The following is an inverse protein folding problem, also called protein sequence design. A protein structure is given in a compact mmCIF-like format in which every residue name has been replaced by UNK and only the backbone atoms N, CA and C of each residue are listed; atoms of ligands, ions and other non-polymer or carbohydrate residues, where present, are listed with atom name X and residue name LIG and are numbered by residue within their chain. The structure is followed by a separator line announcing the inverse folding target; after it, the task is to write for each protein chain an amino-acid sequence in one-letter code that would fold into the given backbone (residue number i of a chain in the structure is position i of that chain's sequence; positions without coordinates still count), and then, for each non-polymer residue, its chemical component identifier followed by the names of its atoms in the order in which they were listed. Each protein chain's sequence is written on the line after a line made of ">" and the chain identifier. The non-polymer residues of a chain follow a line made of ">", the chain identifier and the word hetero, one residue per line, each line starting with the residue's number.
data_IF_581333568583
#
_entry.id   IF_581333568583
#
_cell.length_a   1.000
_cell.length_b   1.000
_cell.length_c   1.000
_cell.angle_alpha   90.00
_cell.angle_beta   90.00
_cell.angle_gamma   90.00
#
_symmetry.space_group_name_H-M   'P 1'
#
loop_
_entity.id
_entity.type
_entity.pdbx_description
1 polymer ?
#
# COMPACT_ATOMS: atom_id res chain seq x y z
N UNK A 1 28.22 12.67 6.82
CA UNK A 1 28.46 13.22 5.63
C UNK A 1 26.88 12.29 4.92
N UNK A 2 26.16 13.01 4.18
CA UNK A 2 25.18 12.52 4.01
C UNK A 2 25.87 12.13 2.64
N UNK A 3 25.01 10.47 1.63
CA UNK A 3 25.09 9.73 0.80
C UNK A 3 24.01 10.63 -0.59
N UNK A 4 24.88 11.49 -1.21
CA UNK A 4 24.19 12.40 -2.09
C UNK A 4 24.59 11.87 -3.25
N UNK A 5 24.81 10.72 -3.72
CA UNK A 5 25.18 9.78 -4.72
C UNK A 5 23.85 9.81 -5.45
N UNK A 6 22.24 9.86 -5.03
CA UNK A 6 21.02 9.52 -5.37
C UNK A 6 21.14 10.40 -5.97
N UNK A 7 21.33 11.58 -6.34
CA UNK A 7 20.87 13.19 -6.79
C UNK A 7 22.01 13.23 -7.83
N UNK A 8 23.44 11.77 -8.01
CA UNK A 8 23.91 11.94 -9.03
C UNK A 8 23.65 10.81 -10.31
N UNK A 9 22.59 11.17 -10.99
CA UNK A 9 22.09 10.41 -11.92
C UNK A 9 21.31 9.04 -11.77
N UNK A 10 21.61 8.50 -10.51
CA UNK A 10 20.65 6.90 -10.01
C UNK A 10 19.19 7.27 -10.43
N UNK A 11 18.40 8.45 -10.75
CA UNK A 11 17.26 7.77 -10.98
C UNK A 11 17.43 7.60 -12.68
N UNK A 12 16.29 6.37 -12.98
CA UNK A 12 16.76 5.90 -14.46
C UNK A 12 15.08 5.68 -14.80
N UNK A 13 14.05 5.41 -16.35
CA UNK A 13 12.89 5.42 -16.81
C UNK A 13 12.60 4.11 -16.52
N UNK A 14 13.78 3.29 -16.36
CA UNK A 14 13.54 1.83 -16.57
C UNK A 14 12.85 0.92 -15.15
N UNK A 15 13.53 2.09 -14.22
CA UNK A 15 13.15 1.74 -12.45
C UNK A 15 12.00 2.28 -12.73
N UNK A 16 11.21 3.08 -13.16
CA UNK A 16 9.65 3.11 -12.58
C UNK A 16 8.67 2.81 -13.03
N UNK A 17 8.16 2.25 -11.58
CA UNK A 17 6.73 1.63 -11.00
C UNK A 17 5.82 2.39 -12.04
N UNK A 18 4.55 1.44 -12.01
CA UNK A 18 4.34 -0.10 -11.89
C UNK A 18 5.23 -0.98 -13.24
N UNK A 19 5.88 -2.14 -12.76
CA UNK A 19 6.29 -2.62 -13.91
C UNK A 19 5.13 -3.48 -14.89
N UNK A 20 5.34 -3.17 -15.92
CA UNK A 20 4.16 -3.80 -16.18
C UNK A 20 4.65 -5.22 -17.28
N UNK A 21 4.74 -6.42 -17.08
CA UNK A 21 4.83 -7.42 -17.99
C UNK A 21 3.85 -8.11 -18.52
N UNK A 22 3.96 -9.11 -19.59
CA UNK A 22 2.67 -9.66 -20.43
C UNK A 22 2.72 -10.84 -20.03
N UNK A 23 3.64 -12.05 -19.74
CA UNK A 23 3.15 -12.69 -19.32
C UNK A 23 4.02 -13.75 -17.27
N UNK A 24 3.43 -14.57 -16.53
CA UNK A 24 3.87 -14.68 -15.64
C UNK A 24 4.84 -15.33 -15.53
N UNK A 25 5.46 -16.24 -16.61
CA UNK A 25 6.94 -16.87 -16.72
C UNK A 25 7.78 -15.61 -16.97
N UNK A 26 7.68 -14.35 -16.86
CA UNK A 26 8.62 -13.41 -17.41
C UNK A 26 8.97 -12.44 -16.10
N UNK A 27 8.28 -12.99 -15.16
CA UNK A 27 8.44 -11.78 -13.88
C UNK A 27 9.83 -12.11 -12.94
N UNK A 28 10.68 -13.40 -13.02
CA UNK A 28 11.46 -13.74 -12.28
C UNK A 28 12.75 -13.06 -13.26
N UNK A 29 12.78 -13.26 -14.35
CA UNK A 29 14.14 -12.77 -15.34
C UNK A 29 13.97 -11.11 -15.64
N UNK A 30 12.47 -10.62 -15.48
CA UNK A 30 12.31 -9.31 -15.75
C UNK A 30 13.27 -8.64 -13.93
N UNK A 31 12.36 -9.31 -13.14
CA UNK A 31 13.12 -8.68 -11.71
C UNK A 31 14.58 -8.78 -11.73
N UNK A 32 15.27 -9.71 -12.49
CA UNK A 32 16.83 -9.93 -11.72
C UNK A 32 17.09 -8.63 -12.81
N UNK A 33 16.63 -8.30 -14.13
CA UNK A 33 16.86 -7.66 -14.87
C UNK A 33 16.98 -5.97 -14.07
N UNK A 34 15.85 -5.49 -13.06
CA UNK A 34 15.53 -4.45 -12.78
C UNK A 34 16.63 -4.09 -11.70
N UNK A 35 16.81 -5.37 -11.08
CA UNK A 35 18.75 -5.12 -9.91
C UNK A 35 19.42 -5.21 -10.49
N UNK A 36 19.79 -5.84 -11.88
CA UNK A 36 20.98 -5.51 -12.94
C UNK A 36 21.21 -4.10 -12.85
N UNK A 37 19.93 -2.91 -13.23
CA UNK A 37 20.01 -1.56 -14.08
C UNK A 37 20.27 -1.18 -12.29
N UNK A 38 19.49 -1.18 -11.09
CA UNK A 38 19.75 -0.98 -9.81
C UNK A 38 21.47 -0.65 -9.70
N UNK A 39 21.69 -2.07 -9.50
CA UNK A 39 23.58 -1.83 -9.48
C UNK A 39 24.19 -1.08 -10.21
N UNK A 40 24.25 -1.14 -11.64
CA UNK A 40 24.24 -0.33 -12.85
C UNK A 40 24.59 0.85 -12.18
N UNK A 41 23.65 1.58 -12.23
CA UNK A 41 23.20 3.24 -11.62
C UNK A 41 23.64 3.66 -10.28
N UNK A 42 23.73 2.75 -9.43
CA UNK A 42 24.49 2.95 -8.09
C UNK A 42 26.18 3.43 -8.55
N UNK A 43 26.29 2.23 -9.40
CA UNK A 43 27.60 2.36 -9.51
C UNK A 43 28.17 3.58 -10.65
N UNK A 44 27.56 3.77 -11.49
CA UNK A 44 27.55 5.35 -12.60
C UNK A 44 27.61 6.60 -11.50
N UNK A 45 26.37 6.04 -10.17
CA UNK A 45 26.47 7.50 -9.56
C UNK A 45 27.18 7.59 -8.58
N UNK A 46 28.32 6.41 -8.60
CA UNK A 46 30.04 6.73 -7.33
C UNK A 46 28.63 6.46 -6.12
N UNK A 47 27.94 5.44 -5.86
CA UNK A 47 27.79 4.86 -4.64
C UNK A 47 28.86 4.52 -3.55
N UNK A 48 28.40 4.52 -2.49
CA UNK A 48 29.59 4.11 -1.36
C UNK A 48 29.33 2.49 -1.69
N UNK A 49 30.57 2.03 -1.26
CA UNK A 49 30.96 0.64 -1.15
C UNK A 49 29.84 -0.34 -0.45
N UNK A 50 29.20 0.00 0.80
CA UNK A 50 27.86 -0.16 1.76
C UNK A 50 26.87 -0.28 1.04
N UNK A 51 26.12 0.97 0.13
CA UNK A 51 25.27 0.84 -0.57
C UNK A 51 25.47 -0.32 -1.57
N UNK A 52 26.35 -0.58 -2.41
CA UNK A 52 26.59 -1.65 -3.37
C UNK A 52 26.23 -2.73 -2.90
N UNK A 53 27.20 -3.01 -1.46
CA UNK A 53 26.91 -4.17 -0.85
C UNK A 53 25.73 -4.74 -0.53
N UNK A 54 25.08 -3.71 0.03
CA UNK A 54 23.11 -3.71 0.35
C UNK A 54 22.89 -3.98 -1.26
N UNK A 55 23.05 -3.66 -2.46
CA UNK A 55 22.22 -4.33 -3.44
C UNK A 55 22.48 -4.93 -4.03
N UNK A 56 23.50 -5.84 -3.77
CA UNK A 56 24.08 -6.84 -3.89
C UNK A 56 23.32 -8.10 -2.96
N UNK A 57 23.30 -8.02 -2.10
CA UNK A 57 22.62 -8.98 -1.09
C UNK A 57 21.51 -8.93 -1.14
N UNK A 58 20.73 -7.96 -0.72
CA UNK A 58 19.18 -7.81 -1.07
C UNK A 58 18.83 -8.59 -2.45
N UNK A 59 19.31 -7.92 -3.71
CA UNK A 59 18.98 -8.40 -4.90
C UNK A 59 19.11 -9.83 -5.05
N UNK A 60 20.48 -10.51 -4.67
CA UNK A 60 20.68 -12.19 -4.97
C UNK A 60 19.88 -13.05 -3.92
N UNK A 61 19.39 -12.50 -2.54
CA UNK A 61 18.47 -12.88 -1.61
C UNK A 61 16.95 -13.28 -2.15
N UNK A 62 16.53 -12.11 -2.43
CA UNK A 62 15.12 -11.93 -3.49
C UNK A 62 15.60 -13.13 -4.41
N UNK A 63 16.41 -12.90 -5.86
CA UNK A 63 16.11 -13.73 -6.32
C UNK A 63 16.44 -15.22 -5.86
N UNK A 64 16.92 -15.53 -4.85
CA UNK A 64 17.22 -16.96 -4.20
C UNK A 64 15.64 -17.48 -3.73
N UNK A 65 15.26 -16.70 -3.19
CA UNK A 65 14.18 -16.95 -2.65
C UNK A 65 13.08 -17.00 -3.39
N UNK A 66 12.91 -16.78 -4.54
CA UNK A 66 11.82 -16.78 -5.51
C UNK A 66 12.20 -18.78 -6.36
N UNK A 67 13.60 -18.39 -6.59
CA UNK A 67 13.54 -19.62 -7.45
C UNK A 67 13.69 -20.74 -6.34
N UNK A 68 13.88 -21.00 -4.83
CA UNK A 68 13.38 -22.03 -3.65
C UNK A 68 11.40 -21.92 -4.16
N UNK A 69 10.87 -20.69 -4.14
CA UNK A 69 9.66 -21.23 -3.69
C UNK A 69 9.57 -22.11 -5.89
N UNK A 70 9.97 -21.90 -6.63
CA UNK A 70 9.35 -22.57 -8.02
C UNK A 70 10.42 -24.46 -7.91
N UNK A 71 10.98 -24.06 -6.48
CA UNK A 71 11.73 -25.50 -6.57
C UNK A 71 10.36 -26.45 -5.22
N UNK A 72 9.61 -25.60 -4.69
CA UNK A 72 8.64 -25.87 -3.92
C UNK A 72 9.15 -25.98 -2.40
N UNK A 73 10.23 -25.39 -2.35
CA UNK A 73 10.98 -25.36 -0.72
C UNK A 73 10.68 -24.00 -0.63
N UNK A 74 9.18 -23.85 -0.24
CA UNK A 74 8.54 -22.23 0.95
C UNK A 74 8.95 -22.23 1.95
N UNK A 75 9.46 -23.51 2.54
CA UNK A 75 9.98 -22.73 4.10
C UNK A 75 10.90 -21.96 3.71
N UNK A 76 12.14 -22.34 2.99
CA UNK A 76 13.48 -21.49 2.92
C UNK A 76 13.25 -20.38 2.20
N UNK A 77 12.20 -20.60 1.31
CA UNK A 77 12.01 -19.28 0.42
C UNK A 77 11.21 -17.95 1.75
N UNK A 78 10.90 -18.36 2.23
CA UNK A 78 10.41 -17.53 3.26
C UNK A 78 10.98 -17.14 4.30
N UNK A 79 12.02 -18.19 4.93
CA UNK A 79 13.19 -17.99 5.76
C UNK A 79 14.07 -16.89 5.02
N UNK A 80 14.37 -16.84 4.09
CA UNK A 80 15.31 -15.86 3.78
C UNK A 80 14.56 -14.44 3.44
N UNK A 81 13.17 -14.45 3.51
CA UNK A 81 12.37 -13.11 2.75
C UNK A 81 12.45 -12.35 4.52
N UNK A 82 12.45 -13.39 5.53
CA UNK A 82 11.86 -13.06 6.74
C UNK A 82 13.66 -12.44 7.39
N UNK A 83 14.68 -13.15 6.75
CA UNK A 83 16.07 -12.78 7.09
C UNK A 83 16.67 -11.04 7.09
N UNK A 84 15.68 -10.75 5.60
CA UNK A 84 16.13 -9.44 4.98
C UNK A 84 14.98 -8.41 5.75
N UNK A 85 13.93 -8.65 6.10
CA UNK A 85 12.91 -7.87 6.98
C UNK A 85 13.85 -7.70 8.54
N UNK A 86 14.01 -8.81 9.06
CA UNK A 86 14.28 -9.10 10.64
C UNK A 86 15.73 -8.17 10.20
N UNK A 87 16.64 -7.95 9.30
CA UNK A 87 18.18 -6.96 9.15
C UNK A 87 17.56 -5.20 9.31
N UNK A 88 16.29 -5.25 8.22
CA UNK A 88 15.98 -3.80 8.17
C UNK A 88 15.33 -3.66 9.86
N UNK A 89 14.80 -4.82 10.87
CA UNK A 89 14.39 -4.56 12.39
C UNK A 89 13.31 -3.30 12.11
N UNK A 90 13.74 -2.62 13.31
CA UNK A 90 12.69 -1.41 14.14
C UNK A 90 13.16 -0.09 13.53
N UNK A 91 14.00 -0.24 12.41
CA UNK A 91 14.21 1.08 11.73
C UNK A 91 12.85 2.22 11.80
N UNK A 92 12.99 3.29 12.36
CA UNK A 92 11.60 4.21 12.24
C UNK A 92 11.34 4.36 10.61
N UNK A 93 12.18 4.78 10.04
CA UNK A 93 11.88 5.02 8.45
C UNK A 93 10.93 3.43 7.91
N UNK A 94 11.44 2.78 7.85
CA UNK A 94 11.15 1.37 7.67
C UNK A 94 9.94 0.68 8.76
N UNK A 95 9.82 1.14 9.86
CA UNK A 95 8.85 0.50 10.76
C UNK A 95 8.47 1.46 11.75
N UNK A 96 7.19 2.29 11.54
CA UNK A 96 6.78 3.36 12.18
C UNK A 96 5.38 2.55 12.76
N UNK A 97 4.62 3.32 13.68
CA UNK A 97 3.31 3.26 14.24
C UNK A 97 2.57 4.31 12.62
N UNK A 98 0.77 4.05 12.48
CA UNK A 98 0.40 4.55 10.98
C UNK A 98 0.20 5.97 10.95
N UNK A 99 0.08 6.29 12.51
CA UNK A 99 0.32 7.64 12.61
C UNK A 99 1.44 8.59 12.36
N UNK A 100 2.62 8.03 12.53
CA UNK A 100 3.85 8.79 12.31
C UNK A 100 4.88 8.01 11.61
N UNK A 101 4.64 7.02 10.87
CA UNK A 101 4.88 6.55 9.20
C UNK A 101 4.91 7.79 8.10
N UNK A 102 6.25 7.62 7.78
CA UNK A 102 6.70 8.25 6.47
C UNK A 102 5.90 8.07 5.17
N UNK A 103 4.79 7.00 4.94
CA UNK A 103 3.99 6.57 4.06
C UNK A 103 3.24 7.61 3.84
N UNK A 104 2.93 8.19 5.12
CA UNK A 104 1.19 8.61 4.95
C UNK A 104 1.77 10.08 5.33
N UNK A 105 2.20 11.21 4.00
CA UNK A 105 2.74 12.16 4.77
C UNK A 105 2.00 13.00 5.25
N UNK A 106 1.83 14.54 5.59
CA UNK A 106 0.70 15.88 6.35
C UNK A 106 1.09 15.91 7.57
N UNK A 107 0.49 16.78 8.46
CA UNK A 107 0.85 16.84 10.07
C UNK A 107 0.82 15.85 11.12
N UNK A 108 1.75 14.90 11.74
CA UNK A 108 1.54 13.77 12.41
C UNK A 108 0.59 13.73 13.18
N UNK A 109 0.33 15.23 13.94
CA UNK A 109 -1.13 15.60 14.88
C UNK A 109 -2.06 15.40 14.57
N UNK A 110 -2.36 15.33 13.25
CA UNK A 110 -3.91 14.96 12.48
C UNK A 110 -4.50 13.61 12.32
N UNK A 111 -5.48 13.41 12.56
CA UNK A 111 -5.99 12.45 12.30
C UNK A 111 -5.71 11.88 10.90
N UNK A 112 -5.35 10.42 10.79
CA UNK A 112 -4.70 9.88 9.71
C UNK A 112 -6.62 9.55 8.95
N UNK A 113 -6.86 9.71 7.55
CA UNK A 113 -8.47 9.15 6.90
C UNK A 113 -7.65 8.01 6.11
N UNK A 114 -8.61 7.03 6.22
CA UNK A 114 -8.53 5.51 5.28
C UNK A 114 -10.10 5.44 4.94
N UNK A 115 -10.40 4.70 3.73
CA UNK A 115 -11.48 4.40 3.48
C UNK A 115 -11.61 2.55 2.88
N UNK A 116 -12.33 2.47 2.55
CA UNK A 116 -12.55 1.07 2.47
C UNK A 116 -13.92 0.34 1.06
N UNK A 117 -13.11 0.04 -0.26
CA UNK A 117 -14.79 -0.17 -1.02
C UNK A 117 -14.81 -1.63 -0.89
N UNK A 118 -16.79 -2.04 -1.14
CA UNK A 118 -17.14 -3.14 -1.74
C UNK A 118 -17.77 -2.93 -3.28
N UNK A 119 -18.40 -3.74 -3.96
CA UNK A 119 -18.71 -3.88 -5.37
C UNK A 119 -20.43 -4.59 -4.86
N UNK A 120 -21.25 -3.57 -5.17
CA UNK A 120 -22.26 -4.14 -5.16
C UNK A 120 -23.64 -2.67 -5.83
N UNK A 121 -24.28 -3.11 -6.11
CA UNK A 121 -25.66 -2.12 -6.21
C UNK A 121 -26.37 -1.37 -5.41
N UNK A 122 -26.28 0.08 -5.46
CA UNK A 122 -26.97 0.98 -4.52
C UNK A 122 -27.80 0.58 -3.41
N UNK A 123 -28.89 -0.66 -4.20
CA UNK A 123 -30.04 -1.27 -3.29
C UNK A 123 -29.70 -2.24 -2.06
N UNK A 124 -28.29 -2.45 -1.96
CA UNK A 124 -27.43 -3.14 -1.35
C UNK A 124 -26.45 -2.36 -0.21
N UNK A 125 -27.12 -2.11 0.72
CA UNK A 125 -26.82 -1.45 1.73
C UNK A 125 -25.91 -2.23 2.50
N UNK A 126 -24.39 -1.60 2.46
CA UNK A 126 -23.36 -2.19 3.12
C UNK A 126 -23.53 -1.43 4.36
N UNK A 127 -23.33 -2.23 5.53
CA UNK A 127 -23.11 -1.59 7.08
C UNK A 127 -21.77 -1.61 7.31
N UNK A 128 -21.54 -0.40 8.30
CA UNK A 128 -19.76 -0.68 9.08
C UNK A 128 -19.44 -2.12 9.26
N UNK A 129 -19.73 -3.12 9.71
CA UNK A 129 -19.84 -4.15 9.74
C UNK A 129 -20.05 -4.83 8.64
N UNK A 130 -20.24 -5.01 7.57
CA UNK A 130 -19.85 -5.67 6.21
C UNK A 130 -19.03 -5.43 5.74
N UNK A 131 -18.37 -3.82 5.93
CA UNK A 131 -16.92 -3.10 6.08
C UNK A 131 -15.75 -3.53 6.49
N UNK A 132 -15.54 -4.56 7.65
CA UNK A 132 -15.03 -4.83 7.72
C UNK A 132 -13.84 -6.42 7.13
N UNK A 133 -12.86 -6.80 7.78
CA UNK A 133 -12.52 -8.10 7.37
C UNK A 133 -13.48 -9.14 7.17
N UNK A 134 -13.52 -10.57 6.39
CA UNK A 134 -14.15 -11.63 6.48
C UNK A 134 -14.40 -11.87 7.70
N UNK A 135 -15.29 -12.33 8.44
CA UNK A 135 -15.70 -13.42 9.81
C UNK A 135 -14.72 -14.52 9.09
N UNK A 136 -14.37 -15.72 10.57
CA UNK A 136 -13.74 -16.78 10.02
C UNK A 136 -14.35 -17.75 9.76
N UNK A 137 -15.47 -17.94 10.08
CA UNK A 137 -16.60 -18.74 9.61
C UNK A 137 -16.70 -18.64 8.05
N UNK A 138 -16.84 -17.66 7.60
CA UNK A 138 -16.32 -16.87 5.94
C UNK A 138 -15.10 -17.19 5.68
N UNK A 139 -14.02 -17.64 5.95
CA UNK A 139 -12.93 -17.62 5.57
C UNK A 139 -12.51 -18.14 4.39
N UNK A 140 -13.35 -18.96 4.26
CA UNK A 140 -13.44 -19.74 2.58
C UNK A 140 -13.42 -18.89 1.52
N UNK A 141 -14.24 -18.05 1.76
CA UNK A 141 -14.52 -16.93 0.46
C UNK A 141 -12.99 -15.76 0.71
N UNK A 142 -12.60 -15.99 1.43
CA UNK A 142 -10.73 -15.19 0.69
C UNK A 142 -10.18 -15.89 -0.32
N UNK A 143 -10.03 -14.74 -1.16
CA UNK A 143 -8.97 -14.92 -2.38
C UNK A 143 -7.73 -14.97 -1.95
N UNK A 144 -7.22 -15.40 -2.86
CA UNK A 144 -5.61 -14.71 -2.97
C UNK A 144 -5.08 -13.32 -3.48
N UNK A 145 -4.31 -13.00 -2.66
CA UNK A 145 -3.99 -11.59 -3.05
C UNK A 145 -2.99 -11.24 -2.26
N UNK A 146 -2.20 -9.59 -2.57
CA UNK A 146 -0.85 -9.02 -2.96
C UNK A 146 -0.26 -9.90 -1.66
N UNK A 147 -1.02 -9.29 0.20
CA UNK A 147 -0.29 -9.26 1.06
C UNK A 147 -1.50 -9.78 1.36
N UNK A 148 -2.27 -11.44 1.75
CA UNK A 148 -2.68 -12.38 2.09
C UNK A 148 -2.99 -14.01 1.65
N UNK A 149 -2.89 -14.72 2.01
CA UNK A 149 -3.10 -16.10 1.42
C UNK A 149 -4.38 -16.43 1.68
N UNK A 150 -4.83 -17.44 0.76
CA UNK A 150 -6.07 -18.30 1.09
C UNK A 150 -6.29 -18.43 2.71
N UNK A 151 -7.24 -18.10 2.74
CA UNK A 151 -7.99 -19.06 4.58
C UNK A 151 -7.60 -17.93 5.61
N UNK A 152 -6.96 -17.20 4.84
CA UNK A 152 -5.98 -15.97 6.41
C UNK A 152 -6.01 -14.89 5.49
N UNK A 153 -7.77 -13.92 5.57
CA UNK A 153 -7.77 -12.60 4.56
C UNK A 153 -6.95 -11.27 5.56
N UNK A 154 -6.59 -10.67 4.60
CA UNK A 154 -6.13 -9.28 5.54
C UNK A 154 -6.84 -8.56 4.81
N UNK A 155 -6.98 -6.74 6.17
CA UNK A 155 -7.85 -5.54 5.58
C UNK A 155 -7.03 -4.99 4.97
N UNK A 156 -7.22 -4.96 3.63
CA UNK A 156 -7.09 -3.53 2.88
C UNK A 156 -7.83 -2.24 2.32
N UNK A 157 -6.88 -1.35 2.86
CA UNK A 157 -7.58 0.19 3.10
C UNK A 157 -6.69 1.08 1.98
N UNK A 158 -7.62 2.24 1.49
CA UNK A 158 -6.68 2.84 0.76
C UNK A 158 -6.73 4.45 0.83
N UNK A 159 -6.07 5.54 1.46
CA UNK A 159 -5.79 6.44 1.65
C UNK A 159 -6.76 7.41 0.77
N UNK A 160 -7.57 6.91 -0.54
CA UNK A 160 -8.16 7.84 -0.66
C UNK A 160 -9.44 6.97 -1.40
N UNK A 161 -11.15 7.04 -1.75
CA UNK A 161 -11.82 6.80 -2.84
C UNK A 161 -11.51 6.35 -3.77
N UNK A 162 -10.49 7.07 -4.40
CA UNK A 162 -9.91 7.19 -6.29
C UNK A 162 -8.87 5.71 -5.73
N UNK A 163 -8.08 5.86 -4.54
CA UNK A 163 -7.55 5.04 -4.48
C UNK A 163 -8.16 3.05 -4.11
N UNK A 164 -9.08 3.46 -3.56
CA UNK A 164 -9.88 2.35 -2.85
C UNK A 164 -11.38 1.47 -4.91
N UNK A 165 -10.93 2.80 -5.91
CA UNK A 165 -11.44 2.29 -6.78
C UNK A 165 -10.75 1.74 -8.09
N UNK A 166 -9.70 2.57 -8.21
CA UNK A 166 -8.28 1.76 -8.94
C UNK A 166 -8.15 0.60 -8.51
N UNK A 167 -8.21 -0.04 -7.49
CA UNK A 167 -7.67 -1.18 -6.91
C UNK A 167 -8.79 -2.21 -7.03
N UNK A 168 -9.52 -1.61 -7.04
CA UNK A 168 -11.06 -2.89 -7.22
C UNK A 168 -11.60 -2.86 -8.94
N UNK A 169 -10.59 -2.10 -9.66
CA UNK A 169 -10.48 -2.51 -11.16
C UNK A 169 -11.26 -1.24 -11.54
N UNK A 170 -11.23 -0.21 -11.51
CA UNK A 170 -12.54 0.99 -11.91
C UNK A 170 -13.42 0.77 -12.20
N UNK A 171 -14.68 0.51 -11.06
CA UNK A 171 -15.79 -0.67 -11.31
C UNK A 171 -16.78 0.53 -11.16
N UNK A 172 -17.93 0.19 -12.31
CA UNK A 172 -19.11 1.64 -12.49
C UNK A 172 -19.41 2.13 -11.19
N UNK A 173 -19.68 3.20 -11.78
CA UNK A 173 -19.77 4.44 -10.19
C UNK A 173 -21.31 3.54 -9.24
N UNK A 174 -22.08 3.38 -10.31
CA UNK A 174 -23.20 2.31 -9.85
C UNK A 174 -23.01 1.23 -8.65
N UNK A 175 -21.64 0.50 -8.89
CA UNK A 175 -21.48 -0.55 -7.91
C UNK A 175 -20.55 -0.21 -6.95
N UNK A 176 -20.14 1.28 -6.61
CA UNK A 176 -18.70 1.29 -5.97
C UNK A 176 -19.29 2.31 -4.87
N UNK A 177 -19.30 1.36 -3.76
CA UNK A 177 -19.48 1.58 -2.07
C UNK A 177 -18.43 1.71 -1.47
N UNK A 178 -18.70 3.11 -1.01
CA UNK A 178 -17.56 3.15 0.23
C UNK A 178 -17.61 3.55 1.44
N UNK A 179 -16.45 2.78 2.49
CA UNK A 179 -16.76 3.99 3.79
C UNK A 179 -15.40 4.27 4.29
N UNK A 180 -16.11 5.57 4.69
CA UNK A 180 -15.01 5.92 5.33
C UNK A 180 -14.24 5.41 6.92
N UNK A 181 -12.72 5.46 7.39
CA UNK A 181 -12.95 4.54 8.56
C UNK A 181 -11.46 5.85 9.06
N UNK A 182 -11.01 5.50 10.36
CA UNK A 182 -9.85 6.03 11.27
C UNK A 182 -9.41 4.98 12.35
N UNK A 183 -8.21 5.33 11.88
CA UNK A 183 -7.87 3.81 12.92
C UNK A 183 -6.88 4.96 14.27
N UNK A 184 -6.97 4.42 15.28
CA UNK A 184 -6.13 4.88 16.53
C UNK A 184 -4.80 4.88 15.83
N UNK A 185 -4.26 4.52 15.04
CA UNK A 185 -2.92 4.96 14.45
C UNK A 185 -1.50 4.19 15.66
N UNK A 186 -2.01 4.08 16.40
CA UNK A 186 -0.74 3.09 16.89
C UNK A 186 -0.37 1.78 16.49
N UNK A 187 -0.69 1.20 14.92
CA UNK A 187 -0.58 0.03 14.90
C UNK A 187 0.75 -0.28 13.80
N UNK A 188 1.61 -0.15 14.32
CA UNK A 188 3.06 -0.66 13.77
C UNK A 188 3.11 -1.25 12.30
N UNK A 189 3.45 -0.43 11.08
CA UNK A 189 3.39 -0.89 9.88
C UNK A 189 4.88 -1.18 9.19
N UNK A 190 4.77 -1.70 8.14
CA UNK A 190 5.92 -1.74 7.33
C UNK A 190 6.21 -0.92 6.21
N UNK A 191 6.54 0.15 6.11
CA UNK A 191 6.88 1.02 4.71
C UNK A 191 7.27 0.29 3.67
N UNK A 192 6.65 -0.09 2.58
CA UNK A 192 6.70 -0.30 1.20
C UNK A 192 6.23 0.56 0.45
N UNK A 193 6.18 1.70 1.00
CA UNK A 193 5.54 3.28 0.25
C UNK A 193 6.67 4.30 -0.11
N UNK A 194 7.51 3.42 -0.86
CA UNK A 194 9.07 4.31 -1.15
C UNK A 194 9.12 4.06 -2.23
N UNK A 195 10.01 4.97 -3.60
CA UNK A 195 10.07 5.37 -4.61
C UNK A 195 11.30 5.54 -5.06
N UNK A 196 11.96 5.61 -6.13
CA UNK A 196 13.29 6.13 -6.90
C UNK A 196 12.93 7.47 -7.02
N UNK A 197 11.74 8.09 -7.14
CA UNK A 197 11.29 9.26 -7.72
C UNK A 197 10.69 10.05 -6.07
N UNK A 198 10.81 9.94 -5.34
CA UNK A 198 11.22 10.76 -4.32
C UNK A 198 11.48 10.52 -2.67
N UNK A 199 12.40 10.95 -2.71
CA UNK A 199 13.69 11.27 -1.89
C UNK A 199 13.40 12.47 -0.70
N UNK A 200 12.17 13.06 -0.60
CA UNK A 200 11.77 13.95 0.27
C UNK A 200 11.90 13.68 1.73
N UNK A 201 11.73 12.06 1.64
CA UNK A 201 11.98 11.67 3.38
C UNK A 201 13.23 10.97 3.96
N UNK A 202 14.31 11.53 3.30
CA UNK A 202 15.80 11.01 3.29
C UNK A 202 16.44 11.66 4.14
N UNK A 203 15.85 13.24 5.22
CA UNK A 203 16.48 13.51 6.07
C UNK A 203 18.04 14.13 5.40
N UNK A 204 17.95 14.75 4.35
CA UNK A 204 19.64 15.35 3.98
C UNK A 204 20.76 14.41 3.87
N UNK A 205 19.71 13.39 3.20
CA UNK A 205 20.71 11.69 2.67
C UNK A 205 21.49 11.42 4.36
N UNK A 206 20.98 11.38 5.51
CA UNK A 206 21.74 10.28 6.06
C UNK A 206 21.74 8.76 5.94
N UNK A 207 22.93 8.64 6.21
CA UNK A 207 23.58 7.64 5.68
C UNK A 207 22.85 6.46 6.14
N UNK A 208 22.20 5.75 7.40
CA UNK A 208 21.30 4.79 8.00
C UNK A 208 20.58 4.77 7.23
N UNK A 209 19.53 6.28 6.64
CA UNK A 209 18.39 6.53 6.59
C UNK A 209 18.09 5.77 4.90
N UNK A 210 19.66 6.55 4.29
CA UNK A 210 19.93 5.79 2.63
C UNK A 210 19.65 4.78 2.70
N UNK A 211 20.69 3.88 3.60
CA UNK A 211 20.55 2.40 3.32
C UNK A 211 19.74 1.83 3.65
N UNK A 212 18.79 2.25 4.95
CA UNK A 212 17.36 2.02 4.78
C UNK A 212 16.45 1.75 4.00
N UNK A 213 16.21 3.16 3.19
CA UNK A 213 15.75 2.94 2.16
C UNK A 213 15.78 2.01 0.86
N UNK A 214 17.35 1.74 0.63
CA UNK A 214 17.86 0.92 -0.41
C UNK A 214 16.91 -0.45 -0.02
N UNK A 215 17.64 -0.87 0.85
CA UNK A 215 16.86 -2.23 1.12
C UNK A 215 15.29 -2.15 1.36
N UNK A 216 14.69 -1.32 1.42
CA UNK A 216 13.02 -1.22 1.27
C UNK A 216 12.93 -1.37 0.07
N UNK A 217 13.44 -0.20 -0.86
CA UNK A 217 13.26 0.19 -2.22
C UNK A 217 13.72 -1.64 -2.84
N UNK A 218 14.52 -2.42 -3.05
CA UNK A 218 14.93 -3.40 -3.46
C UNK A 218 13.64 -4.86 -3.17
N UNK A 219 13.09 -4.18 -2.00
CA UNK A 219 11.73 -5.33 -1.44
C UNK A 219 10.66 -4.94 -2.39
N UNK A 220 10.72 -3.35 -2.25
CA UNK A 220 9.55 -2.76 -3.36
C UNK A 220 9.39 -3.18 -4.58
N UNK A 221 10.86 -3.10 -5.25
CA UNK A 221 10.69 -3.39 -6.74
C UNK A 221 10.08 -5.05 -7.18
N UNK A 222 10.56 -5.66 -6.10
CA UNK A 222 9.85 -7.24 -6.39
C UNK A 222 8.09 -7.10 -6.34
N UNK A 223 7.68 -6.17 -5.30
CA UNK A 223 6.01 -6.26 -4.90
C UNK A 223 5.57 -4.85 -6.11
N UNK A 224 6.05 -4.76 -7.06
CA UNK A 224 5.48 -3.55 -7.95
C UNK A 224 5.19 -3.93 -9.12
N UNK A 225 4.87 -5.23 -9.37
CA UNK A 225 4.74 -5.68 -11.04
C UNK A 225 3.01 -5.78 -11.29
N UNK A 226 2.71 -5.67 -12.47
CA UNK A 226 1.45 -5.85 -13.03
C UNK A 226 1.59 -6.87 -14.23
N UNK A 227 0.84 -8.25 -14.15
CA UNK A 227 1.07 -9.26 -15.04
C UNK A 227 -0.09 -8.98 -15.96
N UNK A 228 0.06 -8.71 -17.19
CA UNK A 228 -1.06 -8.71 -17.93
C UNK A 228 -1.86 -10.07 -18.58
N UNK A 229 -1.24 -11.00 -17.97
CA UNK A 229 -1.98 -12.43 -18.37
C UNK A 229 -2.88 -12.58 -17.62
N UNK A 230 -4.18 -13.02 -17.44
CA UNK A 230 -5.43 -12.84 -17.25
C UNK A 230 -6.03 -14.62 -16.95
N UNK A 231 -6.61 -14.36 -16.37
CA UNK A 231 -7.31 -15.99 -16.17
C UNK A 231 -6.37 -16.65 -15.04
N UNK A 232 -5.49 -16.14 -14.56
CA UNK A 232 -3.87 -17.51 -13.85
C UNK A 232 -5.02 -17.03 -12.34
N UNK A 233 -4.87 -18.51 -11.96
CA UNK A 233 -5.41 -19.04 -10.69
C UNK A 233 -3.70 -18.34 -9.53
N UNK A 234 -2.56 -19.13 -10.04
CA UNK A 234 -1.67 -18.68 -9.20
C UNK A 234 -1.16 -17.33 -10.34
N UNK A 235 -0.03 -16.26 -9.07
CA UNK A 235 0.18 -15.24 -9.62
C UNK A 235 1.96 -14.72 -9.09
N UNK A 236 2.76 -14.97 -9.80
CA UNK A 236 4.09 -15.01 -9.42
C UNK A 236 4.40 -13.63 -8.88
N UNK A 237 4.01 -12.79 -8.85
CA UNK A 237 3.90 -11.39 -8.47
C UNK A 237 3.36 -11.20 -6.87
N UNK A 238 2.96 -12.31 -6.72
CA UNK A 238 2.34 -12.20 -5.22
C UNK A 238 3.27 -13.32 -4.11
N UNK A 239 4.71 -13.76 -4.62
CA UNK A 239 5.19 -14.88 -4.14
C UNK A 239 5.99 -13.79 -2.84
N UNK A 240 6.73 -12.92 -3.08
CA UNK A 240 7.55 -11.55 -2.61
C UNK A 240 7.18 -11.20 -1.65
N UNK A 241 5.42 -10.55 -2.00
CA UNK A 241 4.65 -9.60 -1.49
C UNK A 241 3.96 -10.52 -0.04
N UNK A 242 3.92 -11.62 -0.40
CA UNK A 242 2.86 -12.84 0.74
C UNK A 242 4.23 -13.16 1.33
N UNK A 243 5.26 -13.60 1.15
CA UNK A 243 6.40 -13.97 1.82
C UNK A 243 6.70 -12.57 3.11
N UNK A 244 6.48 -11.60 2.89
CA UNK A 244 6.36 -10.05 3.00
C UNK A 244 5.68 -9.82 4.21
N UNK A 245 4.76 -10.22 4.25
CA UNK A 245 3.18 -10.18 4.82
C UNK A 245 3.62 -11.32 5.92
N UNK A 246 4.11 -12.71 5.75
CA UNK A 246 4.35 -13.92 6.39
C UNK A 246 5.24 -12.97 7.72
N UNK A 247 6.58 -12.63 7.24
CA UNK A 247 8.08 -12.28 7.73
C UNK A 247 7.64 -10.80 8.63
N UNK A 248 6.50 -9.97 8.30
CA UNK A 248 6.09 -8.66 9.14
C UNK A 248 5.56 -9.44 10.27
N UNK A 249 4.41 -10.14 10.18
CA UNK A 249 3.49 -11.02 10.37
C UNK A 249 4.63 -11.53 12.05
N UNK A 250 5.20 -12.17 11.48
CA UNK A 250 6.71 -12.84 12.33
C UNK A 250 7.48 -12.22 13.55
N UNK A 251 7.47 -10.68 12.90
CA UNK A 251 8.25 -9.48 13.40
C UNK A 251 6.86 -8.88 14.51
N UNK A 252 6.31 -9.25 14.60
CA UNK A 252 4.79 -8.71 14.84
C UNK A 252 4.61 -7.42 14.47
N UNK A 253 4.97 -7.07 13.72
CA UNK A 253 3.68 -5.98 12.97
C UNK A 253 2.66 -6.07 12.78
N UNK A 254 1.93 -4.81 12.63
CA UNK A 254 0.42 -5.19 12.49
C UNK A 254 0.09 -5.03 10.92
N UNK A 255 1.11 -4.12 9.67
CA UNK A 255 0.42 -4.10 8.87
C UNK A 255 1.55 -3.52 7.42
N UNK A 256 1.58 -3.43 6.39
CA UNK A 256 2.24 -2.91 5.24
C UNK A 256 1.37 -1.27 4.67
N UNK A 257 2.29 -0.57 4.58
CA UNK A 257 1.86 0.15 3.76
C UNK A 257 2.48 0.61 2.32
N UNK A 258 2.37 0.44 1.39
CA UNK A 258 2.11 0.61 0.22
C UNK A 258 1.63 1.16 -1.39
N UNK A 259 2.28 1.63 -1.91
CA UNK A 259 1.56 2.41 -3.35
C UNK A 259 1.21 1.29 -4.13
N UNK A 260 -0.35 1.99 -4.43
CA UNK A 260 -1.10 1.22 -5.12
C UNK A 260 -0.21 0.81 -6.88
N UNK A 261 -0.66 -0.05 -7.14
CA UNK A 261 0.07 -1.01 -8.67
C UNK A 261 -0.60 -0.71 -9.68
N UNK A 262 -2.18 0.21 -9.17
CA UNK A 262 -3.01 0.20 -10.41
C UNK A 262 -3.15 2.03 -11.07
N UNK A 263 -2.02 2.59 -10.34
CA UNK A 263 -1.82 4.06 -11.51
C UNK A 263 -0.98 3.76 -12.58
N UNK A 264 -0.93 4.49 -13.28
CA UNK A 264 -0.19 4.85 -14.29
C UNK A 264 1.44 4.48 -14.39
N UNK A 265 1.83 5.19 -13.37
CA UNK A 265 3.21 6.07 -12.76
C UNK A 265 2.81 6.09 -11.11
N UNK A 266 4.25 5.42 -10.54
CA UNK A 266 3.93 5.66 -9.33
C UNK A 266 4.43 6.99 -8.35
N UNK A 267 4.73 8.48 -8.95
CA UNK A 267 4.48 9.66 -8.45
C UNK A 267 3.18 10.16 -8.85
N UNK A 268 2.40 9.04 -9.14
CA UNK A 268 0.60 9.45 -8.74
C UNK A 268 0.23 8.81 -7.72
N UNK A 269 0.93 8.27 -7.04
CA UNK A 269 0.47 7.19 -5.56
C UNK A 269 0.14 7.85 -4.68
N UNK A 270 0.71 9.16 -4.60
CA UNK A 270 0.30 9.97 -3.25
C UNK A 270 -1.41 9.59 -2.94
N UNK A 271 -1.94 9.61 -4.12
CA UNK A 271 -3.70 9.94 -3.87
C UNK A 271 -4.04 7.72 -3.67
N UNK A 272 -3.40 7.03 -3.66
CA UNK A 272 -3.06 5.86 -3.85
C UNK A 272 -2.57 4.57 -3.24
N UNK A 273 -1.83 5.48 -1.89
CA UNK A 273 -1.76 4.57 -0.46
C UNK A 273 -2.10 3.91 -0.14
N UNK A 274 -2.00 2.14 0.04
CA UNK A 274 -2.86 1.13 0.58
C UNK A 274 -1.84 1.17 1.88
N UNK A 275 -2.83 0.77 2.85
CA UNK A 275 -2.69 0.03 3.93
C UNK A 275 -2.99 -1.39 4.32
N UNK A 276 -2.48 -2.67 4.03
CA UNK A 276 -3.12 -3.74 4.47
C UNK A 276 -2.64 -4.11 5.95
N UNK A 277 -3.85 -4.62 6.75
CA UNK A 277 -3.63 -4.79 8.17
C UNK A 277 -3.34 -5.93 8.14
N UNK A 278 -3.35 -6.87 8.89
CA UNK A 278 -2.83 -8.47 9.06
C UNK A 278 -4.10 -8.66 10.07
N UNK A 279 -4.76 -9.68 9.97
CA UNK A 279 -5.86 -10.49 10.38
C UNK A 279 -5.50 -11.41 11.08
N UNK A 280 -6.00 -11.38 12.85
CA UNK A 280 -5.30 -12.63 13.45
C UNK A 280 -6.88 -12.83 14.28
N UNK A 281 -7.25 -13.83 13.82
CA UNK A 281 -8.66 -14.35 14.49
C UNK A 281 -9.07 -14.68 16.00
N UNK A 282 -9.71 -13.49 16.53
CA UNK A 282 -10.12 -14.19 18.30
C UNK A 282 -11.37 -14.12 18.13
N UNK A 283 -11.79 -15.66 17.46
CA UNK A 283 -13.04 -16.43 17.44
C UNK A 283 -13.21 -15.93 16.53
N UNK A 284 -14.72 -15.19 15.86
CA UNK A 284 -15.04 -14.88 14.48
C UNK A 284 -14.11 -13.51 14.21
N UNK A 285 -13.68 -12.52 14.80
CA UNK A 285 -12.97 -11.51 14.68
C UNK A 285 -11.70 -11.38 14.84
N UNK A 286 -11.07 -10.52 14.62
CA UNK A 286 -9.68 -9.75 14.76
C UNK A 286 -9.75 -8.75 15.80
N UNK A 287 -8.79 -8.69 16.74
CA UNK A 287 -9.24 -7.81 17.89
C UNK A 287 -8.89 -6.08 17.39
N UNK A 288 -8.44 -6.18 16.25
CA UNK A 288 -8.28 -5.00 15.26
C UNK A 288 -9.32 -4.51 15.16
N UNK A 289 -10.20 -5.10 15.05
CA UNK A 289 -11.62 -4.15 14.86
C UNK A 289 -12.35 -3.01 15.98
N UNK A 290 -11.36 -3.47 17.29
CA UNK A 290 -11.65 -2.63 18.23
C UNK A 290 -10.78 -1.18 18.10
N UNK A 291 -9.96 -0.89 17.60
CA UNK A 291 -9.30 -0.15 17.05
C UNK A 291 -8.94 1.07 15.85
N UNK A 292 -10.36 0.52 15.48
CA UNK A 292 -10.67 1.35 14.37
C UNK A 292 -12.71 2.11 14.72
N UNK A 293 -12.95 2.49 14.08
CA UNK A 293 -13.29 3.89 13.48
C UNK A 293 -14.34 3.52 12.24
N UNK A 294 -15.71 2.84 11.57
CA UNK A 294 -15.93 3.11 10.79
C UNK A 294 -17.63 3.14 10.06
N UNK A 295 -18.00 4.10 9.21
CA UNK A 295 -19.55 3.76 9.15
C UNK A 295 -19.93 2.83 7.91
N UNK A 296 -20.92 3.09 7.79
CA UNK A 296 -22.06 2.34 6.88
C UNK A 296 -21.35 2.90 5.51
N UNK A 297 -21.41 2.04 4.41
CA UNK A 297 -20.60 2.82 3.54
C UNK A 297 -21.47 3.35 2.55
N UNK A 298 -21.31 4.92 1.93
CA UNK A 298 -22.01 5.56 0.63
C UNK A 298 -22.26 4.73 -0.85
N UNK A 299 -22.77 4.93 -1.51
CA UNK A 299 -22.85 4.82 -2.76
C UNK A 299 -22.30 6.04 -3.78
N UNK A 300 -21.16 5.59 -4.56
CA UNK A 300 -20.43 7.08 -5.57
C UNK A 300 -21.54 7.62 -6.35
N UNK A 301 -22.29 6.51 -7.21
CA UNK A 301 -22.95 7.15 -7.97
C UNK A 301 -24.63 8.05 -7.50
N UNK A 302 -24.80 7.59 -6.64
CA UNK A 302 -25.49 7.96 -5.55
C UNK A 302 -25.33 9.77 -4.83
N UNK A 303 -24.04 9.49 -5.15
CA UNK A 303 -23.54 10.57 -4.30
C UNK A 303 -23.39 11.81 -5.26
N UNK A 304 -23.28 11.45 -6.52
CA UNK A 304 -23.24 12.59 -7.85
C UNK A 304 -24.70 12.88 -8.32
N UNK A 305 -25.63 12.21 -7.57
CA UNK A 305 -27.05 12.29 -7.54
C UNK A 305 -27.85 13.85 -6.75
N UNK A 306 -26.85 14.05 -5.60
CA UNK A 306 -26.90 14.51 -4.17
C UNK A 306 -26.73 16.18 -4.68
N UNK A 307 -27.65 17.32 -4.82
CA UNK A 307 -27.68 18.82 -4.92
C UNK A 307 -26.40 19.28 -3.98
N UNK A 308 -25.84 20.09 -4.47
CA UNK A 308 -25.13 21.04 -3.52
C UNK A 308 -25.15 21.36 -1.93
N UNK A 309 -26.33 21.59 -1.67
CA UNK A 309 -26.84 21.68 -0.25
C UNK A 309 -26.87 20.47 0.38
N UNK A 310 -26.33 19.31 -0.42
CA UNK A 310 -25.92 17.81 1.09
C UNK A 310 -24.56 17.84 0.66
N UNK A 311 -23.85 18.49 0.10
CA UNK A 311 -22.14 18.34 -0.41
C UNK A 311 -21.49 19.03 0.48
N UNK A 312 -22.31 20.46 1.19
CA UNK A 312 -21.94 21.78 1.08
C UNK A 312 -20.74 21.43 2.34
N UNK A 313 -20.45 20.71 3.54
CA UNK A 313 -19.78 20.79 4.59
C UNK A 313 -18.39 19.99 4.09
N UNK A 314 -17.76 20.63 4.77
CA UNK A 314 -16.40 20.32 4.70
C UNK A 314 -15.75 19.56 5.82
N UNK A 315 -14.60 18.71 5.46
CA UNK A 315 -13.82 17.97 6.22
C UNK A 315 -12.01 17.91 5.72
N UNK A 316 -11.46 18.05 6.78
CA UNK A 316 -9.98 18.33 6.52
C UNK A 316 -9.67 17.11 6.20
N UNK A 317 -8.87 16.45 5.32
CA UNK A 317 -8.17 15.14 5.13
C UNK A 317 -6.69 15.62 4.78
N UNK A 318 -5.90 14.79 6.62
CA UNK A 318 -4.75 14.61 6.30
C UNK A 318 -3.59 13.97 4.91
N UNK A 319 -4.85 12.92 4.34
CA UNK A 319 -4.24 12.20 2.90
C UNK A 319 -3.95 13.37 1.74
N UNK A 320 -4.15 14.67 2.09
CA UNK A 320 -4.68 15.54 1.03
C UNK A 320 -3.57 16.73 1.54
N UNK A 321 -3.98 17.31 2.90
CA UNK A 321 -2.40 18.33 3.82
C UNK A 321 -0.99 18.16 4.14
N UNK A 322 -0.67 17.67 2.92
CA UNK A 322 0.91 16.83 2.54
C UNK A 322 1.77 18.25 2.13
N UNK A 323 1.89 19.33 2.02
CA UNK A 323 2.58 19.76 0.97
C UNK A 323 3.02 19.72 -0.10
N UNK A 324 2.67 18.15 -0.90
CA UNK A 324 2.47 17.51 -2.21
C UNK A 324 1.74 17.42 -3.41
N UNK A 325 2.75 17.83 -4.34
CA UNK A 325 1.40 17.47 -5.78
C UNK A 325 1.07 16.38 -5.63
N UNK A 326 -0.49 16.53 -5.60
CA UNK A 326 -1.55 14.98 -5.85
C UNK A 326 -1.55 15.47 -6.86
N UNK A 327 -1.70 14.75 -8.03
CA UNK A 327 -2.46 14.31 -9.07
C UNK A 327 -2.82 13.07 -9.43
N UNK A 328 -4.25 12.79 -10.12
CA UNK A 328 -4.47 11.28 -10.49
C UNK A 328 -4.27 11.57 -12.35
N UNK A 329 -4.23 10.39 -12.73
CA UNK A 329 -3.90 9.72 -14.35
C UNK A 329 -2.84 9.86 -14.97
N UNK A 330 -1.88 10.52 -15.80
CA UNK A 330 -0.80 9.60 -16.68
C UNK A 330 -0.59 10.87 -16.99
N UNK A 331 1.05 11.02 -17.42
CA UNK A 331 2.28 12.45 -17.61
C UNK A 331 1.06 13.03 -18.73
N UNK A 332 0.13 12.46 -19.49
CA UNK A 332 -0.25 13.09 -20.88
C UNK A 332 -1.48 13.85 -20.33
N UNK A 333 -2.26 13.41 -19.20
CA UNK A 333 -3.07 13.72 -18.62
C UNK A 333 -3.68 13.47 -17.48
N UNK A 334 -3.27 14.69 -16.67
CA UNK A 334 -2.86 14.79 -15.07
C UNK A 334 -4.08 15.64 -14.64
N UNK A 335 -4.90 15.42 -13.69
CA UNK A 335 -5.70 16.31 -12.68
C UNK A 335 -5.78 16.31 -11.09
N UNK A 336 -5.58 17.64 -10.38
CA UNK A 336 -5.82 17.76 -9.31
C UNK A 336 -6.36 17.10 -8.99
N UNK A 337 -6.40 16.34 -7.76
CA UNK A 337 -7.23 15.55 -7.32
C UNK A 337 -8.05 16.49 -6.48
N UNK A 338 -7.49 17.45 -5.73
CA UNK A 338 -8.18 18.33 -5.06
C UNK A 338 -9.59 19.09 -6.16
N UNK A 339 -9.75 18.88 -7.46
CA UNK A 339 -10.33 19.34 -8.49
C UNK A 339 -10.69 17.81 -8.61
N UNK A 340 -11.21 16.85 -8.22
CA UNK A 340 -12.29 16.18 -8.42
C UNK A 340 -13.36 15.71 -7.39
N UNK A 341 -14.25 14.94 -8.55
CA UNK A 341 -15.37 14.20 -7.27
C UNK A 341 -15.19 13.00 -6.34
N UNK A 342 -13.79 12.44 -6.83
CA UNK A 342 -13.25 11.50 -5.70
C UNK A 342 -13.10 12.57 -4.36
N UNK A 343 -12.23 13.92 -4.51
CA UNK A 343 -12.01 14.59 -3.23
C UNK A 343 -13.32 14.80 -2.93
N UNK A 344 -13.93 15.33 -3.32
CA UNK A 344 -15.30 15.72 -2.69
C UNK A 344 -16.47 14.44 -2.08
N UNK A 345 -16.09 13.59 -2.84
CA UNK A 345 -16.71 12.11 -1.97
C UNK A 345 -16.07 11.95 -0.70
N UNK A 346 -14.56 11.94 -0.85
CA UNK A 346 -13.62 11.63 0.59
C UNK A 346 -14.56 12.25 1.31
N UNK A 347 -14.43 13.80 1.30
CA UNK A 347 -14.90 14.81 2.52
C UNK A 347 -16.55 14.69 3.09
N UNK A 348 -16.73 14.56 2.09
CA UNK A 348 -18.69 14.21 1.64
C UNK A 348 -18.99 13.07 2.58
N UNK A 349 -18.27 12.13 2.99
CA UNK A 349 -18.41 10.60 3.62
C UNK A 349 -18.08 10.86 5.15
N UNK A 350 -17.06 11.79 4.99
CA UNK A 350 -16.58 12.05 6.96
C UNK A 350 -17.56 13.10 7.25
N UNK A 351 -18.27 14.16 6.30
CA UNK A 351 -18.82 15.13 6.96
C UNK A 351 -20.24 14.43 7.42
N UNK A 352 -20.81 13.13 6.46
CA UNK A 352 -22.38 12.91 7.05
C UNK A 352 -21.81 11.71 8.02
N UNK A 353 -20.85 11.11 8.32
CA UNK A 353 -19.96 10.20 9.24
C UNK A 353 -21.17 11.07 10.69
N UNK A 354 -22.34 9.90 11.43
CA UNK A 354 -23.23 10.05 11.76
C UNK A 354 -22.28 10.86 13.34
N UNK A 355 -21.95 12.36 13.60
CA UNK A 355 -21.45 13.01 14.73
C UNK A 355 -19.89 11.79 14.84
N UNK A 356 -19.21 12.50 14.34
CA UNK A 356 -17.70 11.22 14.36
C UNK A 356 -16.99 11.02 16.09
N UNK A 357 -17.79 11.86 17.01
CA UNK A 357 -17.60 12.06 18.30
C UNK A 357 -18.05 11.10 19.14
N UNK A 358 -18.86 10.52 18.50
CA UNK A 358 -20.47 10.05 18.62
C UNK A 358 -20.44 8.20 18.54
N UNK A 359 -18.97 7.74 17.74
CA UNK A 359 -19.44 6.80 17.10
C UNK A 359 -18.02 6.12 17.95
N UNK A 360 -18.66 5.19 19.17
CA UNK A 360 -17.35 4.85 19.52
C UNK A 360 -16.35 4.30 18.92
N UNK A 361 -15.15 3.65 19.33
CA UNK A 361 -14.05 2.76 18.87
C UNK A 361 -14.52 1.53 19.22
N UNK A 362 -14.60 0.62 18.15
CA UNK A 362 -14.36 -0.55 17.82
C UNK A 362 -16.00 -0.88 17.12
N UNK A 363 -15.80 -1.75 15.90
CA UNK A 363 -16.99 -1.74 15.48
C UNK A 363 -18.01 -2.81 16.30
N UNK A 364 -19.38 -2.75 16.14
CA UNK A 364 -19.97 -4.00 17.13
C UNK A 364 -21.12 -4.99 15.88
N UNK A 365 -20.57 -6.02 16.54
CA UNK A 365 -20.56 -7.47 15.67
C UNK A 365 -21.92 -7.60 16.20
#
# INVERSE_FOLDING_TARGET
>A
MGLTWLNNGFICKELYAPFKIDKDKDYRADLEKKYNIVMEQAKKANADDESLKIIDIFSKKILESLDLYYKADIAESNNIIFELVNEIGDNPFAVNSVNYSDAFPGNKNDELQFFRSRLGPPNKEFTAKDMIHLPNSLRAKSGNYRFSIPGNPSMYLANSSYGCWIETGCPAEIDFNVSPILLEGNQKIFNLAVSIRDFSCLNEFEKDRVHCWLKLYLLAIATCYIIKEENRTFKSEYIISQSLMMACKKMRYDGIAYYSRRVDNEVFALCAINLVLFVDYIGEYSDMIKHLKIDDAFNYSLYKQLNNSLKYRDYELRSIHTGYVTNIGNFERQYSYRETDFYNFDKFLFTTWKDKDKIPWGVKI
#
